data_IF_770483115068
#
_entry.id   IF_770483115068
#
_cell.length_a   1.000
_cell.length_b   1.000
_cell.length_c   1.000
_cell.angle_alpha   90.00
_cell.angle_beta   90.00
_cell.angle_gamma   90.00
#
_symmetry.space_group_name_H-M   'P 1'
#
loop_
_entity.id
_entity.type
_entity.pdbx_description
1 polymer ?
#
# COMPACT_ATOMS: atom_id res chain seq x y z
N UNK A 1 -18.16 -3.06 3.53
CA UNK A 1 -16.92 -3.61 4.15
C UNK A 1 -15.46 -3.58 2.94
N UNK A 2 -14.76 -3.24 3.45
CA UNK A 2 -13.76 -3.44 2.19
C UNK A 2 -13.19 -4.88 1.34
N UNK A 3 -12.92 -5.05 0.80
CA UNK A 3 -12.90 -6.05 0.34
C UNK A 3 -11.75 -7.17 0.80
N UNK A 4 -12.22 -8.67 0.68
CA UNK A 4 -10.85 -9.24 1.53
C UNK A 4 -10.01 -9.50 0.19
N UNK A 5 -8.54 -9.27 1.09
CA UNK A 5 -7.30 -9.13 0.48
C UNK A 5 -6.25 -8.60 0.86
N UNK A 6 -4.83 -8.10 0.26
CA UNK A 6 -3.97 -8.06 0.70
C UNK A 6 -3.56 -6.10 -0.05
N UNK A 7 -4.05 -5.14 0.83
CA UNK A 7 -4.40 -3.65 0.09
C UNK A 7 -2.69 -3.34 0.00
N UNK A 8 -2.19 -2.95 -1.28
CA UNK A 8 -1.03 -2.35 -1.54
C UNK A 8 -1.86 -0.37 -1.71
N UNK A 9 -1.12 0.05 -0.83
CA UNK A 9 -2.07 1.74 -0.51
C UNK A 9 -1.11 2.86 -1.49
N UNK A 10 -1.89 3.30 -2.47
CA UNK A 10 -1.82 4.37 -3.48
C UNK A 10 -2.24 5.76 -3.22
N UNK A 11 -1.70 6.70 -2.14
CA UNK A 11 -2.59 7.60 -1.44
C UNK A 11 -1.52 9.09 -1.37
N UNK A 12 -1.98 10.08 -2.12
CA UNK A 12 -1.70 11.20 -2.48
C UNK A 12 -1.25 12.30 -1.09
N UNK A 13 -0.53 12.62 -1.15
CA UNK A 13 0.60 13.46 0.03
C UNK A 13 -0.61 14.82 0.66
N UNK A 14 -1.89 14.94 -0.34
CA UNK A 14 -2.35 15.95 0.00
C UNK A 14 -3.53 15.64 1.19
N UNK A 15 -3.63 13.90 1.22
CA UNK A 15 -4.75 13.41 2.13
C UNK A 15 -3.83 13.60 3.74
N UNK A 16 -2.34 13.46 3.97
CA UNK A 16 -1.58 13.80 5.16
C UNK A 16 -1.69 15.42 5.43
N UNK A 17 -1.71 16.07 4.16
CA UNK A 17 -1.66 17.64 4.61
C UNK A 17 -3.32 17.80 4.71
N UNK A 18 -4.11 17.75 4.19
CA UNK A 18 -5.83 17.45 4.86
C UNK A 18 -5.81 17.21 6.22
N UNK A 19 -5.69 15.87 6.63
CA UNK A 19 -5.45 15.44 7.81
C UNK A 19 -4.97 16.07 8.90
N UNK A 20 -3.89 16.88 8.54
CA UNK A 20 -2.99 17.57 9.56
C UNK A 20 -3.72 18.79 10.02
N UNK A 21 -4.13 19.41 8.88
CA UNK A 21 -4.70 20.89 8.68
C UNK A 21 -6.15 20.81 9.42
N UNK A 22 -7.34 19.31 9.28
CA UNK A 22 -8.50 19.22 10.36
C UNK A 22 -8.27 18.76 11.37
N UNK A 23 -7.19 18.44 11.90
CA UNK A 23 -7.09 17.47 13.14
C UNK A 23 -5.56 18.39 14.11
N UNK A 24 -5.10 18.76 13.57
CA UNK A 24 -3.68 19.45 14.11
C UNK A 24 -2.69 18.30 14.36
N UNK A 25 -2.69 17.08 13.91
CA UNK A 25 -1.90 15.65 14.13
C UNK A 25 -1.00 15.04 13.31
N UNK A 26 -0.08 14.82 13.24
CA UNK A 26 0.55 14.33 12.37
C UNK A 26 -0.39 12.21 12.41
N UNK A 27 -0.44 11.88 11.27
CA UNK A 27 -0.78 10.19 10.84
C UNK A 27 -0.15 9.54 11.56
N UNK A 28 -0.87 8.52 12.40
CA UNK A 28 0.14 7.47 12.99
C UNK A 28 -0.41 6.13 12.49
N UNK A 29 -1.22 5.67 11.97
CA UNK A 29 -2.36 5.38 11.44
C UNK A 29 -1.77 4.94 9.59
N UNK A 30 -1.68 5.72 8.74
CA UNK A 30 -1.16 5.87 7.40
C UNK A 30 -0.22 6.32 7.19
N UNK A 31 0.31 5.90 5.82
CA UNK A 31 1.44 7.05 5.84
C UNK A 31 0.99 6.77 3.78
N UNK A 32 1.52 8.11 2.86
CA UNK A 32 1.37 8.50 1.82
C UNK A 32 2.40 8.23 0.84
N UNK A 33 3.34 7.05 1.08
CA UNK A 33 4.31 6.71 0.53
C UNK A 33 4.66 4.69 0.18
N UNK A 34 3.43 4.42 0.05
CA UNK A 34 3.08 2.88 0.18
C UNK A 34 3.20 1.85 0.91
N UNK A 35 1.93 2.42 1.46
CA UNK A 35 1.76 1.10 2.62
C UNK A 35 1.65 -0.53 2.29
N UNK A 36 1.46 -1.33 3.14
CA UNK A 36 0.71 -2.91 2.97
C UNK A 36 0.26 -3.00 3.75
N UNK A 37 -1.03 -4.28 3.24
CA UNK A 37 -1.65 -4.11 4.78
C UNK A 37 -3.05 -5.20 4.72
N UNK A 38 -3.42 -6.08 5.38
CA UNK A 38 -4.21 -6.77 4.87
C UNK A 38 -5.96 -6.47 5.13
N UNK A 39 -6.86 -6.75 4.44
CA UNK A 39 -8.39 -5.99 4.51
C UNK A 39 -9.43 -6.96 4.50
N UNK A 40 -10.28 -6.61 5.24
CA UNK A 40 -11.50 -7.72 5.83
C UNK A 40 -10.86 -8.99 6.39
N UNK A 41 -11.21 -10.42 6.40
CA UNK A 41 -10.82 -11.35 6.97
C UNK A 41 -8.82 -11.63 6.59
N UNK A 42 -8.70 -10.94 5.83
CA UNK A 42 -7.44 -11.25 5.61
C UNK A 42 -6.22 -10.82 6.60
N UNK A 43 -5.40 -12.14 6.14
CA UNK A 43 -3.82 -11.82 7.62
C UNK A 43 -2.80 -11.51 6.69
N UNK A 44 -1.52 -10.90 7.25
CA UNK A 44 -0.16 -10.93 7.10
C UNK A 44 0.35 -10.31 7.78
N UNK A 45 1.58 -10.94 8.25
CA UNK A 45 2.39 -10.41 8.99
C UNK A 45 3.33 -9.43 8.65
N UNK A 46 3.16 -7.99 8.64
CA UNK A 46 4.00 -6.71 8.13
C UNK A 46 5.14 -7.12 8.49
N UNK A 47 5.89 -6.42 7.19
CA UNK A 47 7.56 -5.99 7.61
C UNK A 47 7.61 -4.51 8.17
N UNK A 48 8.64 -4.51 9.13
CA UNK A 48 8.55 -3.15 9.84
C UNK A 48 9.56 -2.04 8.80
N UNK A 49 9.27 -0.98 9.04
CA UNK A 49 8.34 -0.04 10.53
C UNK A 49 6.79 -0.81 10.01
N UNK A 50 6.14 -1.00 11.46
CA UNK A 50 4.93 -1.43 11.59
C UNK A 50 3.60 -0.24 12.40
N UNK A 51 2.67 0.20 11.55
CA UNK A 51 1.82 1.00 12.36
C UNK A 51 1.35 0.57 13.60
N UNK A 52 1.54 1.17 14.86
CA UNK A 52 1.02 1.03 15.94
C UNK A 52 -0.21 0.33 15.89
N UNK A 53 -0.52 -0.55 16.75
CA UNK A 53 -1.35 -1.79 17.23
C UNK A 53 -2.28 -2.16 15.68
N UNK A 54 -1.70 -2.50 14.73
CA UNK A 54 -1.86 -3.07 13.21
C UNK A 54 -1.26 -3.97 12.72
N UNK A 55 -1.91 -4.57 11.50
CA UNK A 55 -1.11 -5.30 10.34
C UNK A 55 -0.80 -4.50 9.21
N UNK A 56 -0.26 -3.33 9.82
CA UNK A 56 0.33 -2.55 8.41
C UNK A 56 1.63 -2.30 8.19
N UNK A 57 2.32 -2.56 7.49
CA UNK A 57 3.55 -2.52 6.75
C UNK A 57 3.78 -0.81 6.70
N UNK A 58 4.62 -0.43 7.42
CA UNK A 58 4.71 1.07 6.70
C UNK A 58 5.92 1.35 6.06
N UNK A 59 6.54 2.12 4.68
CA UNK A 59 7.26 2.09 3.78
C UNK A 59 8.82 2.83 4.73
N UNK A 60 9.69 1.89 4.50
CA UNK A 60 11.00 2.43 4.98
C UNK A 60 11.80 3.49 4.55
N UNK A 61 11.19 3.89 3.47
CA UNK A 61 11.60 5.52 2.65
C UNK A 61 10.38 6.30 1.95
N UNK A 62 10.45 7.39 2.07
CA UNK A 62 9.39 8.34 1.50
C UNK A 62 9.99 8.46 -0.14
N UNK A 63 9.58 7.74 -0.89
CA UNK A 63 9.93 7.60 -2.12
C UNK A 63 8.68 7.93 -3.19
N UNK A 64 7.57 8.36 -2.99
CA UNK A 64 6.17 8.53 -3.80
C UNK A 64 6.57 9.86 -4.13
N UNK A 65 6.15 10.63 -4.81
CA UNK A 65 6.11 12.25 -5.71
C UNK A 65 4.79 12.33 -5.46
N UNK A 66 4.05 13.75 -5.42
CA UNK A 66 3.13 13.99 -4.96
C UNK A 66 2.17 14.53 -6.12
N UNK A 67 0.64 14.61 -6.15
CA UNK A 67 0.35 14.62 -7.74
C UNK A 67 0.34 16.35 -8.32
N UNK A 68 0.75 16.53 -9.79
CA UNK A 68 0.24 15.28 -10.88
C UNK A 68 1.48 13.69 -11.29
N UNK A 69 2.47 13.96 -10.71
CA UNK A 69 3.29 13.38 -10.84
C UNK A 69 3.37 11.75 -11.04
N UNK A 70 4.04 11.37 -11.77
CA UNK A 70 3.50 9.65 -12.24
C UNK A 70 4.78 8.62 -10.86
N UNK A 71 3.88 8.00 -10.77
CA UNK A 71 4.27 6.97 -9.86
C UNK A 71 4.61 5.52 -10.45
N UNK A 72 5.22 4.87 -10.31
CA UNK A 72 6.07 3.27 -10.74
C UNK A 72 5.73 2.72 -9.34
N UNK A 73 5.12 1.73 -9.12
CA UNK A 73 4.27 0.78 -9.04
C UNK A 73 5.43 -0.63 -9.51
N UNK A 74 5.73 -1.36 -8.44
CA UNK A 74 5.87 -3.06 -8.16
C UNK A 74 5.88 -3.35 -7.58
N UNK A 75 5.31 -4.49 -7.63
CA UNK A 75 4.54 -5.66 -6.83
C UNK A 75 5.12 -6.89 -6.51
N UNK A 76 5.55 -7.77 -5.85
CA UNK A 76 5.90 -9.00 -6.14
C UNK A 76 5.03 -9.79 -4.90
N UNK A 77 4.37 -10.83 -5.69
CA UNK A 77 3.86 -11.65 -4.77
C UNK A 77 3.97 -13.50 -4.73
N UNK A 78 4.59 -13.99 -4.44
CA UNK A 78 5.42 -15.25 -4.20
C UNK A 78 5.09 -15.99 -2.66
N UNK A 79 4.17 -17.15 -2.91
CA UNK A 79 4.08 -17.77 -1.64
C UNK A 79 3.50 -17.03 -0.67
N UNK A 80 2.80 -16.34 0.03
CA UNK A 80 2.28 -15.98 0.66
C UNK A 80 3.04 -14.51 0.89
N UNK A 81 3.93 -14.27 0.60
CA UNK A 81 4.77 -12.95 0.62
C UNK A 81 4.13 -11.97 -0.62
N UNK A 82 4.36 -10.73 -0.04
CA UNK A 82 4.16 -9.80 -0.72
C UNK A 82 5.30 -8.90 -0.42
N UNK A 83 6.16 -7.69 -1.25
CA UNK A 83 6.86 -6.90 -1.37
C UNK A 83 6.46 -5.72 -2.39
N UNK A 84 6.70 -4.54 -1.92
CA UNK A 84 6.36 -3.50 -2.70
C UNK A 84 7.20 -2.41 -2.96
N UNK A 85 7.59 -2.26 -4.03
CA UNK A 85 8.25 -1.19 -4.87
C UNK A 85 7.90 0.15 -5.10
N UNK A 86 8.41 1.47 -4.72
CA UNK A 86 7.49 2.13 -5.36
C UNK A 86 9.09 3.72 -5.70
N UNK A 87 8.97 3.71 -6.92
CA UNK A 87 10.15 4.26 -7.74
C UNK A 87 11.48 3.74 -7.55
N UNK A 88 11.39 2.71 -8.11
CA UNK A 88 12.57 1.77 -7.61
C UNK A 88 13.15 1.17 -6.49
N UNK A 89 12.38 1.63 -4.96
CA UNK A 89 12.89 1.17 -3.66
C UNK A 89 11.90 0.31 -3.60
N UNK A 90 12.22 -0.63 -2.97
CA UNK A 90 11.54 -2.04 -2.02
C UNK A 90 11.10 -0.75 -0.93
N UNK A 91 9.76 -0.22 -0.55
CA UNK A 91 9.54 0.57 0.93
C UNK A 91 9.19 -0.56 1.74
N UNK A 92 8.14 -1.81 1.92
CA UNK A 92 7.00 -2.29 2.54
C UNK A 92 6.54 -3.15 2.07
N UNK A 93 5.70 -4.27 2.58
CA UNK A 93 5.36 -5.42 2.28
C UNK A 93 5.08 -6.26 3.81
N UNK A 94 4.92 -7.68 3.37
CA UNK A 94 4.95 -8.69 4.52
C UNK A 94 4.61 -10.37 4.02
N UNK A 95 4.57 -11.35 4.99
CA UNK A 95 4.71 -12.66 5.02
C UNK A 95 3.36 -13.44 5.84
N UNK A 96 3.06 -14.68 5.16
CA UNK A 96 1.88 -15.19 5.95
C UNK A 96 1.16 -14.25 5.21
N UNK A 97 0.39 -14.00 4.22
CA UNK A 97 -0.34 -13.77 3.62
C UNK A 97 -2.01 -14.79 3.54
N UNK A 98 -3.07 -14.39 4.10
CA UNK A 98 -3.96 -15.40 4.20
C UNK A 98 -5.83 -14.97 3.14
N UNK A 99 -5.92 -14.98 2.60
CA UNK A 99 -5.64 -15.86 1.29
C UNK A 99 -4.01 -15.49 0.80
N UNK A 100 -3.19 -16.49 0.34
CA UNK A 100 -2.03 -15.95 -1.16
C UNK A 100 -2.69 -16.49 -2.15
N UNK A 101 -4.06 -16.64 -2.52
CA UNK A 101 -4.22 -16.21 -3.99
C UNK A 101 -5.07 -15.71 -3.95
N UNK A 102 -5.90 -14.63 -5.04
CA UNK A 102 -6.79 -14.29 -4.95
C UNK A 102 -6.98 -13.34 -6.97
N UNK A 103 -7.65 -12.41 -6.84
CA UNK A 103 -8.21 -11.55 -8.05
C UNK A 103 -7.12 -9.77 -7.52
N UNK A 104 -6.65 -9.25 -9.20
CA UNK A 104 -6.11 -7.95 -8.71
C UNK A 104 -7.87 -7.47 -9.01
N UNK A 105 -7.92 -6.12 -7.78
CA UNK A 105 -8.81 -5.24 -7.81
C UNK A 105 -7.52 -3.71 -7.86
N UNK A 106 -8.35 -2.60 -8.97
CA UNK A 106 -7.75 -1.68 -8.84
C UNK A 106 -9.01 -0.74 -8.20
N UNK A 107 -8.70 -0.20 -6.97
CA UNK A 107 -9.58 0.70 -6.08
C UNK A 107 -9.24 2.42 -5.96
N UNK A 108 -10.09 3.06 -6.10
CA UNK A 108 -10.36 4.81 -5.91
C UNK A 108 -11.38 4.90 -4.88
N UNK A 109 -10.77 5.40 -3.93
CA UNK A 109 -11.38 5.91 -2.98
C UNK A 109 -11.18 7.86 -2.76
N UNK A 110 -12.29 8.82 -2.39
CA UNK A 110 -12.16 10.31 -2.18
C UNK A 110 -11.30 10.82 -3.27
N UNK A 111 -10.92 10.61 -4.39
CA UNK A 111 -10.44 11.36 -5.76
C UNK A 111 -9.96 10.39 -6.71
N UNK A 112 -10.31 11.14 -7.89
CA UNK A 112 -9.88 10.29 -8.69
C UNK A 112 -8.25 10.20 -9.04
N UNK A 113 -7.92 8.50 -9.77
CA UNK A 113 -6.81 8.12 -10.09
C UNK A 113 -6.89 7.72 -11.18
N UNK A 114 -5.56 8.36 -12.12
CA UNK A 114 -5.41 6.94 -13.52
C UNK A 114 -4.30 6.29 -13.60
N UNK A 115 -4.62 5.05 -14.23
CA UNK A 115 -3.75 3.87 -14.26
C UNK A 115 -3.02 4.32 -15.48
N UNK A 116 -1.78 3.81 -15.78
CA UNK A 116 -1.33 3.74 -17.26
C UNK A 116 -0.17 2.11 -17.03
N UNK A 117 -0.03 1.59 -18.05
CA UNK A 117 1.29 0.59 -17.92
C UNK A 117 1.02 -0.70 -17.35
N UNK A 118 -0.33 -1.02 -16.89
CA UNK A 118 -0.20 -2.01 -16.10
C UNK A 118 0.27 -3.14 -16.79
N UNK A 119 1.14 -3.88 -16.26
CA UNK A 119 1.47 -5.38 -16.50
C UNK A 119 1.98 -6.57 -15.55
N UNK A 120 1.19 -7.68 -15.89
CA UNK A 120 1.27 -8.91 -15.01
C UNK A 120 2.07 -9.48 -15.50
N UNK A 121 2.92 -10.41 -14.65
CA UNK A 121 3.36 -11.92 -14.93
C UNK A 121 3.40 -12.79 -13.91
N UNK A 122 2.91 -14.05 -14.22
CA UNK A 122 2.21 -15.42 -13.64
C UNK A 122 3.98 -15.87 -13.40
N UNK A 123 4.30 -15.55 -11.92
CA UNK A 123 5.64 -16.43 -11.19
C UNK A 123 5.42 -17.90 -11.29
N UNK A 124 6.44 -18.56 -11.10
CA UNK A 124 6.93 -20.16 -10.78
C UNK A 124 6.52 -20.82 -9.83
#
# INVERSE_FOLDING_TARGET
GLPEGIEVQILDHGYADAYRKSTGKEPDWFTTNGDVFPTGNARMTPFPPVAPNSSRSFPRKNTTKGSPEWNHYYVRAINGEVRLWVNGEEVSGGTGCNPAAGFLCLESEGSPIEFRNLRIRELP
#
